data_IF_779467261972
#
_entry.id   IF_779467261972
#
_cell.length_a   1.000
_cell.length_b   1.000
_cell.length_c   1.000
_cell.angle_alpha   90.00
_cell.angle_beta   90.00
_cell.angle_gamma   90.00
#
_symmetry.space_group_name_H-M   'P 1'
#
loop_
_entity.id
_entity.type
_entity.pdbx_description
1 polymer ?
#
# COMPACT_ATOMS: atom_id res chain seq x y z
N UNK A 1 25.71 -17.88 41.94
CA UNK A 1 25.68 -16.18 41.53
C UNK A 1 25.72 -16.27 39.56
N UNK A 2 24.89 -16.21 39.25
CA UNK A 2 24.92 -15.91 37.40
C UNK A 2 25.37 -14.81 36.78
N UNK A 3 26.08 -14.79 36.06
CA UNK A 3 26.51 -13.83 35.64
C UNK A 3 25.21 -12.87 34.51
N UNK A 4 24.56 -11.10 35.00
CA UNK A 4 23.79 -10.82 34.93
C UNK A 4 24.68 -10.29 33.35
N UNK A 5 23.46 -10.49 32.09
CA UNK A 5 23.83 -10.57 30.82
C UNK A 5 23.68 -8.56 30.82
N UNK A 6 24.42 -7.79 30.48
CA UNK A 6 24.18 -6.79 30.04
C UNK A 6 23.46 -6.28 28.91
N UNK A 7 22.56 -5.57 29.08
CA UNK A 7 21.97 -5.13 27.19
C UNK A 7 22.62 -5.18 26.23
N UNK A 8 22.20 -5.46 25.81
CA UNK A 8 23.00 -5.58 24.44
C UNK A 8 22.86 -4.17 23.77
N UNK A 9 24.31 -3.15 23.25
CA UNK A 9 23.81 -1.75 22.80
C UNK A 9 23.18 -1.71 21.36
N UNK A 10 21.95 -1.09 21.54
CA UNK A 10 21.28 -1.27 20.20
C UNK A 10 22.42 -0.40 19.24
N UNK A 11 22.67 -0.92 18.91
CA UNK A 11 23.49 -0.39 17.66
C UNK A 11 22.75 -0.03 16.38
N UNK A 12 23.15 1.30 15.67
CA UNK A 12 22.36 1.75 14.60
C UNK A 12 21.50 0.72 13.80
N UNK A 13 20.78 -0.20 13.32
CA UNK A 13 20.61 -1.14 12.86
C UNK A 13 20.52 -1.24 11.42
N UNK A 14 21.18 0.00 10.47
CA UNK A 14 21.29 0.58 9.32
C UNK A 14 22.40 0.66 9.19
N UNK A 15 23.45 1.08 10.19
CA UNK A 15 24.79 1.25 9.91
C UNK A 15 25.69 1.02 8.42
N UNK A 16 25.10 -0.54 8.15
CA UNK A 16 25.80 -1.02 6.91
C UNK A 16 24.21 -1.23 5.68
N UNK A 17 24.58 -0.66 4.46
CA UNK A 17 23.53 -0.70 3.69
C UNK A 17 24.12 -2.07 2.90
N UNK A 18 25.25 -2.17 2.57
CA UNK A 18 25.53 -3.25 1.32
C UNK A 18 26.19 -3.98 2.48
N UNK A 19 25.18 -5.18 2.47
CA UNK A 19 25.95 -6.55 3.47
C UNK A 19 26.78 -7.80 2.63
N UNK A 20 26.02 -8.00 1.23
CA UNK A 20 26.35 -9.03 0.13
C UNK A 20 26.08 -10.33 0.85
N UNK A 21 25.12 -10.53 2.01
CA UNK A 21 24.53 -11.65 2.43
C UNK A 21 23.13 -11.89 1.94
N UNK A 22 23.17 -11.71 0.63
CA UNK A 22 21.87 -11.71 -0.14
C UNK A 22 22.62 -12.12 -1.62
N UNK A 23 23.58 -12.05 -1.92
CA UNK A 23 23.99 -12.58 -3.76
C UNK A 23 23.43 -13.94 -4.04
N UNK A 24 23.75 -14.96 -3.28
CA UNK A 24 23.55 -16.11 -3.56
C UNK A 24 21.83 -16.56 -3.66
N UNK A 25 21.33 -15.37 -4.20
CA UNK A 25 19.53 -15.82 -4.39
C UNK A 25 18.84 -15.69 -2.79
N UNK A 26 19.24 -15.25 -1.75
CA UNK A 26 18.73 -16.03 -0.48
C UNK A 26 18.37 -14.49 0.45
N UNK A 27 17.73 -14.44 0.96
CA UNK A 27 17.31 -13.12 2.32
C UNK A 27 17.02 -13.21 3.44
N UNK A 28 17.44 -12.62 4.02
CA UNK A 28 16.74 -12.91 5.84
C UNK A 28 15.76 -12.53 6.36
N UNK A 29 14.59 -12.73 7.00
CA UNK A 29 13.71 -12.63 7.31
C UNK A 29 13.84 -11.92 9.11
N UNK A 30 12.96 -10.92 9.67
CA UNK A 30 12.98 -10.36 11.03
C UNK A 30 12.91 -11.35 11.86
N UNK A 31 12.74 -12.94 12.30
CA UNK A 31 12.95 -13.74 13.08
C UNK A 31 14.45 -14.58 13.20
N UNK A 32 15.02 -14.13 12.32
CA UNK A 32 16.56 -14.63 11.67
C UNK A 32 16.66 -15.48 10.85
N UNK A 33 15.66 -16.63 10.41
CA UNK A 33 15.29 -17.36 9.27
C UNK A 33 15.95 -16.88 7.41
N UNK A 34 16.11 -17.81 7.01
CA UNK A 34 16.31 -17.43 5.74
C UNK A 34 15.63 -17.77 4.39
N UNK A 35 14.96 -17.43 3.36
CA UNK A 35 14.62 -17.71 2.50
C UNK A 35 14.54 -17.36 0.78
N UNK A 36 14.50 -18.34 -0.14
CA UNK A 36 14.56 -17.35 -1.48
C UNK A 36 13.69 -15.91 -1.89
N UNK A 37 14.58 -15.52 -2.31
CA UNK A 37 13.95 -14.02 -3.39
C UNK A 37 12.72 -14.18 -3.97
N UNK A 38 12.63 -15.14 -5.17
CA UNK A 38 11.81 -15.82 -5.32
C UNK A 38 10.48 -16.32 -4.96
N UNK A 39 10.52 -16.01 -3.35
CA UNK A 39 9.52 -16.83 -2.70
C UNK A 39 7.82 -16.11 -2.51
N UNK A 40 6.99 -16.64 -2.40
CA UNK A 40 5.99 -15.89 -2.17
C UNK A 40 5.75 -14.62 -1.34
N UNK A 41 6.35 -14.90 -0.30
CA UNK A 41 6.30 -13.88 0.79
C UNK A 41 7.66 -12.64 0.78
N UNK A 42 8.19 -13.32 -0.49
CA UNK A 42 9.29 -11.87 -0.76
C UNK A 42 8.97 -11.30 -1.96
N UNK A 43 8.22 -11.95 -2.48
CA UNK A 43 6.73 -11.37 -3.50
C UNK A 43 5.66 -10.31 -2.89
N UNK A 44 4.94 -10.92 -1.97
CA UNK A 44 4.47 -10.10 -0.85
C UNK A 44 4.85 -9.32 -0.54
N UNK A 45 6.01 -9.33 0.35
CA UNK A 45 6.82 -7.87 1.01
C UNK A 45 7.17 -6.75 -0.52
N UNK A 46 7.49 -7.42 -1.65
CA UNK A 46 7.81 -6.40 -2.64
C UNK A 46 6.76 -5.53 -3.27
N UNK A 47 5.89 -6.55 -3.35
CA UNK A 47 4.42 -5.63 -3.50
C UNK A 47 4.18 -4.46 -2.84
N UNK A 48 3.90 -4.78 -1.52
CA UNK A 48 3.69 -3.76 -0.50
C UNK A 48 5.18 -2.73 -0.41
N UNK A 49 6.06 -2.65 -0.44
CA UNK A 49 7.19 -1.58 -0.05
C UNK A 49 6.76 -1.22 -1.83
N UNK A 50 6.75 -1.57 -3.04
CA UNK A 50 6.31 -0.74 -4.05
C UNK A 50 5.35 0.30 -4.39
N UNK A 51 3.92 -0.51 -3.97
CA UNK A 51 3.07 0.29 -3.08
C UNK A 51 3.30 1.71 -2.41
N UNK A 52 3.98 1.49 -1.32
CA UNK A 52 4.33 2.41 -0.59
C UNK A 52 5.14 3.71 -1.03
N UNK A 53 6.37 2.55 -2.31
CA UNK A 53 6.90 3.86 -2.99
C UNK A 53 6.03 4.89 -3.98
N UNK A 54 4.82 3.89 -4.56
CA UNK A 54 4.14 4.54 -5.33
C UNK A 54 3.32 6.02 -4.61
N UNK A 55 2.72 5.65 -3.27
CA UNK A 55 2.16 6.14 -2.49
C UNK A 55 3.16 7.77 -2.51
N UNK A 56 4.52 7.57 -2.00
CA UNK A 56 5.64 8.53 -2.16
C UNK A 56 5.42 9.23 -3.18
N UNK A 57 5.42 8.73 -4.31
CA UNK A 57 5.32 8.63 -5.31
C UNK A 57 4.54 10.37 -5.57
N UNK A 58 2.96 9.76 -5.16
CA UNK A 58 1.70 10.88 -5.43
C UNK A 58 1.83 11.94 -4.07
N UNK A 59 2.60 11.41 -3.06
CA UNK A 59 2.74 12.92 -1.91
C UNK A 59 3.67 13.68 -2.54
N UNK A 60 4.23 13.41 -3.31
CA UNK A 60 5.22 14.50 -4.27
C UNK A 60 4.73 15.42 -4.84
N UNK A 61 3.20 15.51 -5.68
CA UNK A 61 2.61 16.35 -6.13
C UNK A 61 1.90 17.16 -5.30
N UNK A 62 1.07 18.27 -5.54
CA UNK A 62 0.59 19.51 -4.59
C UNK A 62 -1.06 18.54 -4.51
N UNK A 63 -1.06 18.17 -2.96
CA UNK A 63 -2.28 17.91 -2.83
C UNK A 63 -3.18 18.46 -1.88
N UNK A 64 -4.35 18.48 -1.66
CA UNK A 64 -5.11 19.25 -0.34
C UNK A 64 -4.93 18.55 0.87
N UNK A 65 -4.62 19.09 1.99
CA UNK A 65 -3.54 18.65 3.03
C UNK A 65 -4.00 17.37 3.61
N UNK A 66 -5.84 17.40 3.74
CA UNK A 66 -6.53 16.27 3.78
C UNK A 66 -5.85 15.05 3.41
N UNK A 67 -5.54 14.73 1.97
CA UNK A 67 -5.57 14.02 1.16
C UNK A 67 -3.88 13.42 1.68
N UNK A 68 -3.03 14.41 1.50
CA UNK A 68 -1.52 14.64 1.76
C UNK A 68 -1.40 13.87 3.28
N UNK A 69 -2.36 14.22 4.58
CA UNK A 69 -1.83 13.62 5.84
C UNK A 69 -2.73 12.51 5.84
N UNK A 70 -3.62 11.68 5.26
CA UNK A 70 -4.26 10.37 4.81
C UNK A 70 -3.21 9.63 4.46
N UNK A 71 -3.19 9.66 3.06
CA UNK A 71 -1.67 9.02 2.40
C UNK A 71 -0.34 8.95 3.32
N UNK A 72 -0.33 9.91 4.38
CA UNK A 72 0.90 9.93 5.51
C UNK A 72 0.73 8.46 6.49
N UNK A 73 -0.33 8.82 6.42
CA UNK A 73 -0.58 7.88 7.23
C UNK A 73 -0.62 6.41 6.79
N UNK A 74 -1.09 6.31 5.83
CA UNK A 74 -1.14 5.01 4.93
C UNK A 74 0.37 4.50 4.73
N UNK A 75 0.92 5.07 4.42
CA UNK A 75 2.29 4.74 4.45
C UNK A 75 3.03 4.01 5.52
N UNK A 76 2.64 4.54 6.69
CA UNK A 76 3.30 4.17 8.05
C UNK A 76 2.79 2.48 7.91
N UNK A 77 1.25 1.91 7.55
CA UNK A 77 0.42 1.19 8.26
C UNK A 77 1.45 0.25 7.01
N UNK A 78 1.35 0.26 5.62
CA UNK A 78 2.24 -0.40 4.57
C UNK A 78 3.74 -0.51 5.64
N UNK A 79 4.20 0.43 6.23
CA UNK A 79 5.38 -0.17 7.07
C UNK A 79 5.37 -1.23 7.72
N UNK A 80 4.12 -0.83 8.18
CA UNK A 80 3.17 -1.60 9.39
C UNK A 80 3.29 -3.52 9.26
N UNK A 81 2.58 -3.35 7.92
CA UNK A 81 2.24 -4.33 7.10
C UNK A 81 3.67 -4.78 6.68
N UNK A 82 4.76 -4.18 5.76
CA UNK A 82 5.63 -4.77 5.44
C UNK A 82 6.37 -5.74 6.63
N UNK A 83 6.45 -5.15 8.33
CA UNK A 83 6.95 -5.34 9.16
C UNK A 83 6.03 -6.80 9.55
N UNK A 84 4.95 -6.54 9.39
CA UNK A 84 4.08 -8.41 9.78
C UNK A 84 4.64 -9.15 8.66
N UNK A 85 4.61 -8.99 7.33
CA UNK A 85 5.18 -9.43 6.46
C UNK A 85 6.38 -10.44 6.64
N UNK A 86 7.63 -9.82 7.39
CA UNK A 86 8.87 -9.91 7.69
C UNK A 86 8.60 -10.90 8.48
N UNK A 87 8.19 -10.40 9.72
CA UNK A 87 8.07 -11.53 11.03
C UNK A 87 7.21 -12.62 11.12
N UNK A 88 7.46 -13.59 10.86
CA UNK A 88 6.34 -15.01 10.60
C UNK A 88 5.73 -14.83 12.03
N UNK A 89 4.49 -15.07 11.87
CA UNK A 89 3.53 -14.81 12.85
C UNK A 89 3.41 -13.79 13.84
N UNK A 90 3.99 -12.15 13.48
CA UNK A 90 3.83 -11.31 13.89
C UNK A 90 2.47 -10.53 13.01
N UNK A 91 1.59 -9.59 14.13
CA UNK A 91 0.87 -9.09 13.54
C UNK A 91 0.35 -7.57 14.30
N UNK A 92 0.44 -6.78 13.15
CA UNK A 92 0.84 -5.77 13.35
C UNK A 92 -0.93 -4.59 12.45
N UNK A 93 -1.22 -5.39 11.71
CA UNK A 93 -2.66 -4.36 11.44
C UNK A 93 -3.60 -5.56 11.51
N UNK A 94 -4.43 -4.54 12.24
CA UNK A 94 -5.59 -5.04 12.90
C UNK A 94 -6.81 -3.79 12.14
N UNK A 95 -8.09 -4.25 12.30
CA UNK A 95 -9.24 -3.98 11.93
C UNK A 95 -10.08 -2.59 12.54
N UNK A 96 -9.03 -2.06 13.24
CA UNK A 96 -8.86 -0.58 13.62
C UNK A 96 -7.93 -0.16 12.37
N UNK A 97 -6.99 -0.26 11.92
CA UNK A 97 -6.51 0.22 10.39
C UNK A 97 -7.55 -0.34 9.18
N UNK A 98 -8.72 -1.20 9.10
CA UNK A 98 -9.51 -1.39 8.02
C UNK A 98 -10.39 -0.23 8.42
N UNK A 99 -11.20 -0.13 9.03
CA UNK A 99 -11.97 1.12 9.71
C UNK A 99 -11.71 2.07 9.40
N UNK A 100 -10.50 2.80 9.29
CA UNK A 100 -9.94 4.13 9.38
C UNK A 100 -9.90 4.06 7.72
N UNK A 101 -9.41 3.18 7.10
CA UNK A 101 -9.86 3.34 5.80
C UNK A 101 -11.38 3.51 4.95
N UNK A 102 -12.27 2.62 5.86
CA UNK A 102 -13.32 2.82 4.90
C UNK A 102 -13.94 4.38 5.66
N UNK A 103 -13.73 4.70 6.86
CA UNK A 103 -14.33 5.85 7.30
C UNK A 103 -14.03 7.18 6.34
N UNK A 104 -12.41 6.83 5.79
CA UNK A 104 -11.47 7.97 4.77
C UNK A 104 -12.60 7.41 3.70
N UNK A 105 -12.64 6.54 3.34
CA UNK A 105 -13.49 6.29 2.07
C UNK A 105 -14.83 7.60 2.04
N UNK A 106 -15.70 7.15 3.18
CA UNK A 106 -17.05 7.61 3.16
C UNK A 106 -16.89 9.46 3.29
N UNK A 107 -15.90 9.63 4.37
CA UNK A 107 -15.46 10.86 4.22
C UNK A 107 -14.92 11.96 2.91
N UNK A 108 -14.47 11.37 1.97
CA UNK A 108 -14.31 12.08 1.12
C UNK A 108 -14.85 11.27 -0.59
N UNK A 109 -15.89 10.45 -0.40
CA UNK A 109 -16.96 10.04 -1.61
C UNK A 109 -17.81 11.33 -1.00
N UNK A 110 -17.57 11.73 0.35
CA UNK A 110 -19.51 12.45 0.54
C UNK A 110 -19.37 13.70 -0.20
N UNK A 111 -18.73 13.90 -0.83
CA UNK A 111 -18.62 15.32 -1.58
C UNK A 111 -18.95 14.98 -3.23
N UNK A 112 -18.36 13.61 -3.50
CA UNK A 112 -18.38 13.18 -5.22
C UNK A 112 -19.70 12.60 -5.56
N UNK A 113 -20.08 13.18 -6.93
CA UNK A 113 -21.10 12.83 -7.46
C UNK A 113 -21.10 11.59 -7.57
N UNK A 114 -22.95 10.86 -7.28
CA UNK A 114 -22.85 9.53 -8.06
C UNK A 114 -22.05 9.46 -9.39
N UNK A 115 -21.56 7.95 -9.75
CA UNK A 115 -21.08 7.37 -11.14
C UNK A 115 -22.24 6.76 -11.44
N UNK A 116 -22.67 6.97 -12.75
CA UNK A 116 -23.85 6.80 -13.78
C UNK A 116 -22.65 5.61 -14.61
N UNK A 117 -21.29 5.97 -14.93
CA UNK A 117 -20.67 4.62 -15.30
C UNK A 117 -19.48 4.79 -15.36
N UNK A 118 -18.77 3.72 -15.71
CA UNK A 118 -17.16 4.02 -15.43
C UNK A 118 -16.68 4.58 -15.45
N UNK A 119 -15.24 5.28 -15.15
CA UNK A 119 -14.30 6.23 -15.32
C UNK A 119 -13.10 6.14 -15.99
N UNK A 120 -12.56 6.74 -17.21
CA UNK A 120 -10.97 6.21 -17.45
C UNK A 120 -10.18 6.86 -16.40
N UNK A 121 -8.88 5.80 -15.96
CA UNK A 121 -8.17 6.40 -15.35
C UNK A 121 -7.31 8.10 -15.80
N UNK A 122 -7.19 8.81 -15.08
CA UNK A 122 -6.48 10.05 -15.86
C UNK A 122 -6.85 11.21 -15.16
N UNK A 123 -6.59 12.54 -15.44
CA UNK A 123 -7.08 13.44 -15.21
C UNK A 123 -6.39 14.24 -14.78
N UNK A 124 -5.67 14.90 -13.86
CA UNK A 124 -4.20 15.58 -13.07
C UNK A 124 -3.28 14.29 -13.19
N UNK A 125 -1.96 14.91 -13.12
CA UNK A 125 -0.86 14.12 -12.60
C UNK A 125 -1.34 13.38 -11.39
N UNK A 126 -1.68 14.29 -10.02
CA UNK A 126 -1.99 13.40 -8.87
C UNK A 126 -3.12 12.28 -8.84
N UNK A 127 -3.99 12.55 -9.69
CA UNK A 127 -4.74 12.30 -9.96
C UNK A 127 -4.66 10.92 -10.83
N UNK A 128 -4.01 10.38 -11.76
CA UNK A 128 -3.00 9.67 -12.45
C UNK A 128 -2.39 8.64 -11.97
N UNK A 129 -1.34 9.14 -10.91
CA UNK A 129 -0.59 8.62 -10.08
C UNK A 129 -1.73 7.82 -9.08
N UNK A 130 -2.66 8.42 -8.40
CA UNK A 130 -3.61 7.74 -7.32
C UNK A 130 -4.05 6.87 -8.16
N UNK A 131 -4.39 6.68 -9.55
CA UNK A 131 -5.13 5.47 -10.62
C UNK A 131 -3.60 4.37 -10.42
N UNK A 132 -2.24 4.90 -10.74
CA UNK A 132 -1.75 3.89 -10.86
C UNK A 132 -1.51 2.86 -9.51
N UNK A 133 -0.98 4.14 -7.71
CA UNK A 133 -1.03 3.41 -6.77
C UNK A 133 -2.17 2.29 -6.30
N UNK A 134 -3.55 2.84 -7.01
CA UNK A 134 -4.24 1.67 -7.09
C UNK A 134 -4.69 0.66 -7.25
N UNK A 135 -4.00 0.40 -9.16
CA UNK A 135 -3.74 -1.26 -9.23
C UNK A 135 -2.63 -1.57 -8.54
N UNK A 136 -1.62 -1.39 -7.91
CA UNK A 136 -0.38 -1.31 -7.42
C UNK A 136 -1.02 -2.00 -5.70
N UNK A 137 -1.48 -1.52 -5.67
CA UNK A 137 -2.47 -1.70 -4.32
C UNK A 137 -3.44 -3.45 -4.58
N UNK A 138 -3.71 -3.46 -5.69
CA UNK A 138 -4.79 -4.79 -5.96
C UNK A 138 -4.02 -5.75 -6.71
N UNK A 139 -2.26 -5.27 -7.03
CA UNK A 139 -1.38 -6.34 -7.77
C UNK A 139 -1.01 -6.56 -5.74
N UNK A 140 -0.67 -6.13 -4.98
CA UNK A 140 -0.17 -6.05 -3.43
C UNK A 140 -1.04 -7.46 -3.14
N UNK A 141 -2.17 -6.81 -3.13
CA UNK A 141 -3.11 -7.64 -2.75
C UNK A 141 -3.73 -8.98 -3.20
N UNK A 142 -3.33 -9.62 -4.53
CA UNK A 142 -3.30 -10.27 -5.15
C UNK A 142 -1.92 -11.17 -4.90
N UNK A 143 -0.28 -10.68 -4.56
CA UNK A 143 0.45 -11.36 -3.97
C UNK A 143 0.31 -12.12 -2.41
N UNK A 144 -0.58 -11.43 -1.71
CA UNK A 144 -1.15 -11.38 0.24
C UNK A 144 -1.54 -12.61 -0.69
N UNK A 145 -2.46 -12.57 -1.57
CA UNK A 145 -3.64 -14.05 -1.52
C UNK A 145 -2.60 -15.08 -2.26
N UNK A 146 -1.88 -14.89 -2.94
CA UNK A 146 -1.16 -15.58 -3.72
C UNK A 146 -0.08 -16.70 -2.49
N UNK A 147 0.25 -15.75 -1.62
CA UNK A 147 1.17 -16.36 -0.24
C UNK A 147 0.43 -16.72 0.88
N UNK A 148 -0.80 -16.57 1.27
CA UNK A 148 -2.31 -17.08 1.78
C UNK A 148 -2.19 -18.68 1.72
N UNK A 149 -2.20 -19.12 0.53
CA UNK A 149 -2.37 -20.52 0.09
C UNK A 149 -1.11 -21.79 0.79
N UNK A 150 -0.29 -21.07 1.10
CA UNK A 150 1.29 -21.80 1.69
C UNK A 150 1.50 -21.36 3.35
N UNK A 151 1.15 -19.88 3.37
CA UNK A 151 1.90 -19.45 4.68
C UNK A 151 0.38 -18.90 5.16
N UNK A 152 0.51 -18.84 6.76
CA UNK A 152 -0.80 -17.83 7.27
C UNK A 152 -0.88 -16.56 6.90
N UNK A 153 -1.91 -15.56 6.61
CA UNK A 153 -1.39 -14.39 6.47
C UNK A 153 -3.11 -13.89 6.75
N UNK A 154 -2.77 -12.67 8.10
CA UNK A 154 -3.74 -11.73 8.78
C UNK A 154 -4.86 -11.62 7.76
N UNK A 155 -6.28 -11.81 8.34
CA UNK A 155 -7.62 -11.61 7.31
C UNK A 155 -7.48 -9.65 7.48
N UNK A 156 -7.02 -8.84 8.32
CA UNK A 156 -6.81 -7.97 8.31
C UNK A 156 -6.26 -7.43 7.74
N UNK A 157 -4.75 -7.81 7.39
CA UNK A 157 -4.16 -8.10 5.91
C UNK A 157 -4.22 -7.36 4.86
N UNK A 158 -5.71 -8.64 4.35
CA UNK A 158 -6.14 -8.37 2.91
C UNK A 158 -7.31 -7.70 2.93
N UNK A 159 -7.75 -7.62 4.07
CA UNK A 159 -8.79 -6.58 3.68
C UNK A 159 -8.85 -4.64 3.67
N UNK A 160 -7.20 -4.79 4.53
CA UNK A 160 -6.66 -3.43 4.49
C UNK A 160 -6.72 -2.91 2.73
N UNK A 161 -5.56 -3.92 2.09
CA UNK A 161 -5.23 -4.10 0.79
C UNK A 161 -6.33 -3.32 -0.20
N UNK A 162 -7.38 -4.26 -0.01
CA UNK A 162 -8.64 -4.10 -0.41
C UNK A 162 -8.97 -3.01 -0.38
N UNK A 163 -9.78 -2.37 0.98
CA UNK A 163 -10.05 -1.18 0.91
C UNK A 163 -9.12 -0.02 0.53
N UNK A 164 -7.84 0.08 0.58
CA UNK A 164 -6.62 0.74 0.24
C UNK A 164 -6.87 1.25 -1.04
N UNK A 165 -7.75 0.13 -2.40
CA UNK A 165 -7.68 -0.05 -3.51
C UNK A 165 -8.57 0.82 -4.08
N UNK A 166 -9.93 0.78 -2.97
CA UNK A 166 -10.88 2.16 -3.15
C UNK A 166 -10.83 3.19 -2.25
N UNK A 167 -9.97 3.33 -1.22
CA UNK A 167 -9.62 4.82 -0.85
C UNK A 167 -8.91 5.54 -2.07
N UNK A 168 -7.55 4.58 -2.40
CA UNK A 168 -6.72 5.38 -3.84
C UNK A 168 -7.95 6.00 -4.84
N UNK A 169 -9.12 4.82 -5.06
CA UNK A 169 -9.78 5.58 -6.65
C UNK A 169 -11.14 6.63 -5.96
N UNK A 170 -11.30 6.48 -4.70
CA UNK A 170 -11.74 8.19 -4.22
C UNK A 170 -11.16 9.24 -4.14
N UNK A 171 -10.15 9.12 -3.77
CA UNK A 171 -8.90 10.09 -3.79
C UNK A 171 -8.25 10.65 -5.10
N UNK A 172 -8.32 9.94 -5.95
CA UNK A 172 -8.00 9.89 -7.63
C UNK A 172 -9.31 11.08 -7.95
N UNK A 173 -10.47 11.15 -7.82
CA UNK A 173 -11.34 11.95 -7.94
C UNK A 173 -11.24 13.17 -7.22
N UNK A 174 -11.15 12.80 -6.01
CA UNK A 174 -11.31 14.11 -4.67
C UNK A 174 -10.21 14.74 -5.26
N UNK A 175 -8.60 14.72 -5.97
CA UNK A 175 -8.05 15.59 -6.66
C UNK A 175 -8.27 16.05 -8.03
N UNK A 176 -9.52 15.52 -8.36
CA UNK A 176 -9.41 16.03 -9.94
C UNK A 176 -10.39 16.98 -9.93
N UNK A 177 -11.72 16.97 -8.59
CA UNK A 177 -12.35 17.90 -8.52
C UNK A 177 -11.57 19.38 -7.85
N UNK A 178 -11.01 18.78 -6.90
CA UNK A 178 -9.95 19.93 -6.27
C UNK A 178 -9.41 20.98 -7.13
N UNK A 179 -8.87 20.11 -8.10
CA UNK A 179 -8.21 20.73 -9.13
C UNK A 179 -9.18 21.65 -10.33
N UNK A 180 -10.76 21.79 -10.13
CA UNK A 180 -11.35 21.63 -11.40
C UNK A 180 -11.89 21.19 -12.68
N UNK A 181 -11.09 19.59 -12.23
CA UNK A 181 -11.34 18.53 -13.10
C UNK A 181 -12.53 17.76 -13.08
N UNK A 182 -13.16 17.36 -14.35
CA UNK A 182 -14.09 16.57 -14.36
C UNK A 182 -13.52 14.98 -14.49
N UNK A 183 -14.18 13.56 -13.89
CA UNK A 183 -14.00 12.58 -14.33
C UNK A 183 -14.18 12.61 -15.94
N UNK A 184 -13.43 11.51 -16.90
CA UNK A 184 -13.81 11.34 -18.22
C UNK A 184 -14.41 9.83 -17.99
N UNK A 185 -15.65 9.71 -18.21
CA UNK A 185 -16.58 8.62 -18.04
C UNK A 185 -15.84 7.80 -19.40
N UNK A 186 -16.17 6.44 -19.34
CA UNK A 186 -16.04 5.26 -20.54
C UNK A 186 -16.96 5.02 -21.49
N UNK A 187 -16.66 5.23 -22.45
CA UNK A 187 -18.29 4.92 -23.59
C UNK A 187 -17.56 3.94 -24.27
N UNK A 188 -18.98 2.79 -24.16
CA UNK A 188 -18.95 1.37 -25.24
C UNK A 188 -18.90 1.82 -26.44
N UNK A 189 -19.56 3.30 -26.94
CA UNK A 189 -19.90 3.51 -28.51
C UNK A 189 -19.15 4.68 -28.60
N UNK A 190 -18.13 4.98 -29.38
CA UNK A 190 -17.07 5.59 -29.88
C UNK A 190 -17.50 5.99 -31.50
N UNK A 191 -18.35 5.32 -31.81
CA UNK A 191 -18.77 5.38 -33.39
C UNK A 191 -19.69 6.73 -33.41
N UNK A 192 -20.32 7.60 -32.59
CA UNK A 192 -21.17 8.51 -32.62
C UNK A 192 -19.99 10.05 -32.87
N UNK A 193 -20.94 11.05 -33.09
CA UNK A 193 -20.05 12.06 -33.50
C UNK A 193 -19.83 12.75 -32.05
N UNK A 194 -18.69 13.98 -32.09
CA UNK A 194 -17.79 14.28 -31.03
C UNK A 194 -18.44 15.13 -30.75
#
# INVERSE_FOLDING_TARGET
MLPRRLPRKMGHRLSKIVTRTGDNGTTGLGDGSRVAKDSTRIDAIGAVDELNSTIGLLLAEALPDPVAQCLTSIQHDLFDLGGELSIPGHVAVTDAHVTRLEDAVERFNADLGALKEFILPGGTRAASLAHVARTVSRRAERSLVRMAASEPVGDAARRYLNRLSDLLFVLARTVNRAAGRQDVLWRKDRSGPR
#
